data_IF_007177510902
#
_entry.id   IF_007177510902
#
_cell.length_a   1.000
_cell.length_b   1.000
_cell.length_c   1.000
_cell.angle_alpha   90.00
_cell.angle_beta   90.00
_cell.angle_gamma   90.00
#
_symmetry.space_group_name_H-M   'P 1'
#
loop_
_entity.id
_entity.type
_entity.pdbx_description
1 polymer ?
#
# COMPACT_ATOMS: atom_id res chain seq x y z
N UNK A 1 51.01 30.10 0.33
CA UNK A 1 50.23 28.96 0.58
C UNK A 1 51.12 27.72 1.45
N UNK A 2 50.08 27.71 2.51
CA UNK A 2 50.07 26.54 3.38
C UNK A 2 49.84 24.99 2.85
N UNK A 3 50.87 24.52 2.73
CA UNK A 3 51.13 22.89 2.54
C UNK A 3 49.63 22.09 3.34
N UNK A 4 48.34 22.01 3.23
CA UNK A 4 47.50 20.89 3.60
C UNK A 4 48.44 19.60 4.03
N UNK A 5 48.82 19.53 5.30
CA UNK A 5 49.07 18.21 5.59
C UNK A 5 48.27 16.94 5.34
N UNK A 6 48.38 16.72 4.57
CA UNK A 6 47.64 15.07 4.22
C UNK A 6 48.62 14.27 5.22
N UNK A 7 48.36 14.28 6.16
CA UNK A 7 48.91 13.24 6.99
C UNK A 7 47.53 12.16 7.04
N UNK A 8 48.08 10.91 6.69
CA UNK A 8 47.05 9.83 7.25
C UNK A 8 46.95 9.78 8.60
N UNK A 9 45.64 10.36 9.18
CA UNK A 9 45.20 10.16 10.27
C UNK A 9 45.18 8.83 10.39
N UNK A 10 45.40 7.92 11.84
CA UNK A 10 45.06 6.72 12.21
C UNK A 10 43.40 6.66 12.37
N UNK A 11 42.94 5.85 11.11
CA UNK A 11 41.13 5.41 11.41
C UNK A 11 41.39 5.24 12.87
N UNK A 12 40.42 5.55 13.80
CA UNK A 12 40.01 4.81 14.88
C UNK A 12 38.86 3.69 15.01
N UNK A 13 39.26 2.72 14.10
CA UNK A 13 38.51 1.60 13.59
C UNK A 13 37.48 1.22 14.89
N UNK A 14 37.63 1.47 16.14
CA UNK A 14 36.66 1.08 17.62
C UNK A 14 35.68 2.12 17.67
N UNK A 15 36.23 3.60 16.65
CA UNK A 15 35.01 4.13 16.88
C UNK A 15 33.45 4.54 16.22
N UNK A 16 32.58 4.32 17.48
CA UNK A 16 31.18 3.73 16.66
C UNK A 16 30.91 5.04 15.31
N UNK A 17 30.42 4.73 14.80
CA UNK A 17 29.30 5.40 13.52
C UNK A 17 28.00 6.16 14.15
N UNK A 18 28.03 7.54 14.10
CA UNK A 18 26.18 7.85 14.46
C UNK A 18 25.30 7.21 13.66
N UNK A 19 24.69 6.39 14.00
CA UNK A 19 23.36 6.08 13.41
C UNK A 19 22.05 6.80 13.17
N UNK A 20 21.62 7.17 11.93
CA UNK A 20 20.52 7.97 11.54
C UNK A 20 19.61 7.22 11.26
N UNK A 21 18.28 7.43 12.24
CA UNK A 21 17.22 6.85 12.34
C UNK A 21 15.98 7.04 11.52
N UNK A 22 15.76 8.79 11.03
CA UNK A 22 15.07 9.78 10.16
C UNK A 22 15.68 10.65 9.99
N UNK A 23 14.96 10.76 8.46
CA UNK A 23 15.08 12.26 7.43
C UNK A 23 15.78 13.23 8.61
N UNK A 24 14.84 13.47 10.04
CA UNK A 24 14.73 14.32 10.67
C UNK A 24 16.07 14.70 11.16
N UNK A 25 16.58 13.26 11.65
CA UNK A 25 17.92 13.07 12.47
C UNK A 25 19.55 14.44 11.75
N UNK A 26 18.94 14.01 10.27
CA UNK A 26 19.77 14.91 9.11
C UNK A 26 19.98 16.79 9.61
N UNK A 27 18.44 16.99 10.27
CA UNK A 27 18.43 18.66 10.63
C UNK A 27 19.39 18.98 11.73
N UNK A 28 18.99 18.23 12.90
CA UNK A 28 19.90 18.24 14.17
C UNK A 28 21.25 18.31 14.09
N UNK A 29 21.77 18.23 12.95
CA UNK A 29 23.63 17.94 12.83
C UNK A 29 24.10 19.29 12.24
N UNK A 30 23.37 20.33 12.35
CA UNK A 30 23.76 21.48 11.52
C UNK A 30 24.01 22.54 12.77
N UNK A 31 23.80 22.46 14.43
CA UNK A 31 24.31 23.47 15.38
C UNK A 31 25.13 22.83 16.30
N UNK A 32 25.87 21.57 16.17
CA UNK A 32 26.82 20.88 17.35
C UNK A 32 28.41 20.92 16.77
N UNK A 33 28.29 22.27 15.59
CA UNK A 33 30.03 22.30 15.65
C UNK A 33 30.14 23.87 16.04
N UNK A 34 30.24 23.68 17.47
CA UNK A 34 31.72 24.53 17.96
C UNK A 34 32.88 24.05 18.58
N UNK A 35 33.97 23.70 17.38
CA UNK A 35 35.42 23.89 18.10
C UNK A 35 35.27 25.20 18.36
N UNK A 36 36.18 25.51 19.70
CA UNK A 36 36.48 26.88 20.09
C UNK A 36 37.14 28.11 19.28
N UNK A 37 37.40 28.66 18.46
CA UNK A 37 37.69 30.26 18.56
C UNK A 37 38.62 30.17 18.19
N UNK A 38 38.92 30.48 16.35
CA UNK A 38 40.11 31.94 16.41
C UNK A 38 40.05 32.16 14.54
N UNK A 39 38.94 33.04 14.23
CA UNK A 39 39.76 33.89 13.43
C UNK A 39 40.12 33.76 12.22
N UNK A 40 38.81 34.52 11.39
CA UNK A 40 39.71 35.09 10.01
C UNK A 40 38.87 34.61 8.36
N UNK A 41 38.00 35.21 7.76
CA UNK A 41 37.79 35.26 6.60
C UNK A 41 37.91 34.34 5.23
N UNK A 42 36.25 34.40 4.79
CA UNK A 42 36.14 34.45 2.67
C UNK A 42 36.87 33.34 2.23
N UNK A 43 35.18 33.03 1.57
CA UNK A 43 35.16 32.59 0.30
C UNK A 43 35.32 31.35 -0.45
N UNK A 44 34.50 30.31 -0.81
CA UNK A 44 34.66 29.61 -1.64
C UNK A 44 33.89 28.56 -1.76
N UNK A 45 32.43 27.76 -2.40
CA UNK A 45 32.32 26.68 -2.95
C UNK A 45 33.00 25.81 -3.63
N UNK A 46 33.69 25.08 -2.82
CA UNK A 46 32.98 24.25 -4.63
C UNK A 46 32.54 22.54 -3.51
N UNK A 47 32.14 22.02 -4.06
CA UNK A 47 31.84 20.17 -4.71
C UNK A 47 32.06 19.16 -3.85
N UNK A 48 31.75 18.25 -3.71
CA UNK A 48 31.46 16.90 -4.25
C UNK A 48 32.65 16.13 -3.38
N UNK A 49 32.06 15.02 -3.31
CA UNK A 49 32.67 13.52 -2.81
C UNK A 49 32.11 12.12 -2.20
N UNK A 50 30.73 12.14 -2.62
CA UNK A 50 30.39 10.15 -2.73
C UNK A 50 31.05 8.98 -3.06
N UNK A 51 31.42 8.58 -2.17
CA UNK A 51 32.26 7.04 -2.33
C UNK A 51 31.26 5.94 -1.68
N UNK A 52 30.86 5.45 -2.48
CA UNK A 52 30.07 3.65 -2.50
C UNK A 52 31.13 2.87 -2.15
N UNK A 53 30.90 2.02 -1.08
CA UNK A 53 31.47 0.75 -0.73
C UNK A 53 30.54 -0.35 -0.50
N UNK A 54 30.24 -1.14 -0.97
CA UNK A 54 30.29 -2.38 -2.15
C UNK A 54 31.13 -3.32 -1.05
N UNK A 55 30.49 -3.89 -0.28
CA UNK A 55 30.92 -5.50 -0.01
C UNK A 55 29.71 -6.43 0.64
N UNK A 56 28.87 -7.28 -0.06
CA UNK A 56 28.14 -8.54 0.36
C UNK A 56 29.08 -9.52 0.02
N UNK A 57 29.17 -10.36 1.15
CA UNK A 57 29.97 -11.60 1.31
C UNK A 57 29.56 -11.89 2.55
N UNK A 58 28.83 -12.82 2.96
CA UNK A 58 28.43 -14.31 2.66
C UNK A 58 29.46 -14.94 3.80
N UNK A 59 28.72 -16.28 4.49
CA UNK A 59 28.87 -17.51 5.30
C UNK A 59 29.42 -17.53 6.53
N UNK A 60 29.00 -17.91 7.22
CA UNK A 60 27.92 -19.60 7.85
C UNK A 60 27.81 -20.07 8.58
N UNK A 61 26.20 -20.53 8.75
CA UNK A 61 26.49 -21.85 9.53
C UNK A 61 26.66 -22.63 10.81
N UNK A 62 25.76 -23.52 11.82
CA UNK A 62 26.11 -24.76 12.28
C UNK A 62 26.21 -24.17 13.99
N UNK A 63 25.72 -24.79 14.59
CA UNK A 63 24.84 -26.46 14.71
C UNK A 63 24.32 -26.64 16.33
N UNK A 64 23.04 -27.63 15.95
CA UNK A 64 22.96 -28.49 17.08
C UNK A 64 21.76 -28.19 18.30
N UNK A 65 21.17 -28.76 18.71
CA UNK A 65 20.07 -29.37 19.39
C UNK A 65 20.94 -29.99 20.84
N UNK A 66 20.47 -29.43 21.96
CA UNK A 66 20.22 -30.48 22.50
C UNK A 66 19.87 -29.98 24.67
N UNK A 67 17.99 -30.12 24.53
CA UNK A 67 17.77 -30.54 25.88
C UNK A 67 18.22 -30.23 27.19
N UNK A 68 17.11 -30.17 28.01
CA UNK A 68 17.48 -30.09 29.87
C UNK A 68 17.20 -28.80 30.26
N UNK A 69 16.50 -28.44 30.82
CA UNK A 69 16.59 -26.99 31.44
C UNK A 69 16.79 -27.10 32.70
N UNK A 70 17.88 -26.61 33.65
CA UNK A 70 18.31 -26.81 34.67
C UNK A 70 18.64 -25.41 34.85
N UNK A 71 17.98 -24.42 35.72
CA UNK A 71 18.50 -22.95 36.35
C UNK A 71 19.90 -23.06 36.62
N UNK A 72 20.23 -22.17 35.85
CA UNK A 72 21.32 -21.72 36.05
C UNK A 72 21.72 -20.13 36.43
N UNK A 73 21.49 -19.66 37.73
CA UNK A 73 22.33 -18.45 37.38
C UNK A 73 23.37 -17.95 36.80
N UNK A 74 23.02 -16.69 35.56
CA UNK A 74 24.02 -16.73 34.46
C UNK A 74 24.61 -15.52 34.83
N UNK A 75 26.59 -15.69 34.99
CA UNK A 75 27.39 -14.37 35.08
C UNK A 75 27.15 -13.05 34.37
N UNK A 76 27.01 -12.24 34.67
CA UNK A 76 26.98 -11.21 33.64
C UNK A 76 28.16 -11.28 33.11
N UNK A 77 28.52 -11.04 31.54
CA UNK A 77 28.68 -10.87 30.37
C UNK A 77 28.75 -11.93 29.18
N UNK A 78 27.77 -10.90 28.26
CA UNK A 78 27.74 -11.67 26.92
C UNK A 78 26.46 -10.86 26.14
N UNK A 79 26.73 -9.71 25.28
CA UNK A 79 26.17 -8.90 24.75
C UNK A 79 25.13 -9.19 24.38
N UNK A 80 23.90 -9.02 24.66
CA UNK A 80 22.34 -9.36 24.30
C UNK A 80 21.95 -8.23 23.63
N UNK A 81 21.89 -8.77 22.15
CA UNK A 81 21.43 -7.62 21.01
C UNK A 81 20.42 -7.00 21.85
N UNK A 82 20.12 -5.73 22.41
CA UNK A 82 18.81 -5.35 22.59
C UNK A 82 18.12 -5.41 21.17
N UNK A 83 16.94 -5.45 21.65
CA UNK A 83 15.67 -5.85 20.93
C UNK A 83 15.22 -4.74 20.76
N UNK A 84 14.98 -4.22 19.46
CA UNK A 84 15.03 -2.72 18.81
C UNK A 84 13.27 -3.01 19.37
N UNK A 85 12.81 -1.27 20.11
CA UNK A 85 11.45 -1.03 19.84
C UNK A 85 10.89 -0.90 19.02
N UNK A 86 9.72 -1.22 18.97
CA UNK A 86 9.06 -0.90 17.46
C UNK A 86 8.74 1.07 17.71
N UNK A 87 9.42 1.92 16.75
CA UNK A 87 8.59 3.17 16.67
C UNK A 87 7.42 3.08 16.37
N UNK A 88 6.29 4.29 17.14
CA UNK A 88 5.26 4.49 16.50
C UNK A 88 5.19 6.23 15.82
N UNK A 89 3.96 6.22 15.23
CA UNK A 89 4.08 7.43 14.69
C UNK A 89 2.86 7.88 14.78
N UNK A 90 2.19 9.07 15.44
CA UNK A 90 1.30 9.49 15.11
C UNK A 90 0.42 10.29 13.90
N UNK A 91 -0.70 9.73 13.79
CA UNK A 91 -1.19 9.86 12.10
C UNK A 91 -2.41 11.20 12.09
N UNK A 92 -1.80 12.46 11.78
CA UNK A 92 -2.68 13.84 11.55
C UNK A 92 -3.83 13.30 11.15
N UNK A 93 -4.41 12.92 10.29
CA UNK A 93 -5.66 12.19 9.55
C UNK A 93 -6.55 11.22 10.90
N UNK A 94 -5.85 10.39 12.03
CA UNK A 94 -6.77 9.85 12.84
C UNK A 94 -7.87 10.33 13.15
N UNK A 95 -8.38 11.48 13.91
CA UNK A 95 -9.18 12.00 14.43
C UNK A 95 -10.17 12.24 13.35
N UNK A 96 -9.61 12.67 11.90
CA UNK A 96 -11.03 12.61 10.75
C UNK A 96 -11.47 11.69 10.11
N UNK A 97 -10.61 10.54 10.32
CA UNK A 97 -11.06 9.34 9.50
C UNK A 97 -11.76 8.17 10.44
N UNK A 98 -11.46 8.79 11.94
CA UNK A 98 -12.10 6.96 12.82
C UNK A 98 -13.05 8.54 13.78
N UNK A 99 -14.60 8.63 13.80
CA UNK A 99 -15.68 9.23 14.61
C UNK A 99 -15.49 7.85 15.72
N UNK A 100 -15.44 8.68 17.21
CA UNK A 100 -15.53 8.03 18.45
C UNK A 100 -17.15 7.90 18.60
N UNK A 101 -17.81 7.14 18.04
CA UNK A 101 -19.19 6.78 17.77
C UNK A 101 -19.60 5.63 18.76
N UNK A 102 -18.71 4.98 19.74
CA UNK A 102 -18.65 3.92 20.52
C UNK A 102 -19.22 4.06 22.32
N UNK A 103 -20.48 3.71 21.93
CA UNK A 103 -21.17 4.13 23.57
C UNK A 103 -21.15 2.79 24.44
N UNK A 104 -20.06 2.95 25.37
CA UNK A 104 -19.86 1.35 26.24
C UNK A 104 -21.40 0.99 27.05
N UNK A 105 -21.56 -0.36 26.52
CA UNK A 105 -22.42 -0.90 27.03
C UNK A 105 -22.51 -1.21 28.74
N UNK A 106 -23.40 -1.74 29.52
CA UNK A 106 -22.72 -1.53 30.90
C UNK A 106 -22.83 -2.84 31.14
N UNK A 107 -22.73 -3.64 30.30
CA UNK A 107 -22.48 -5.63 30.19
C UNK A 107 -21.57 -5.98 29.01
N UNK A 108 -20.80 -6.70 29.53
CA UNK A 108 -19.74 -7.54 28.39
C UNK A 108 -20.62 -7.86 26.87
N UNK A 109 -19.61 -7.28 25.93
CA UNK A 109 -20.00 -7.16 24.63
C UNK A 109 -20.46 -8.82 24.55
N UNK A 110 -21.66 -9.29 23.44
CA UNK A 110 -22.00 -10.30 23.63
C UNK A 110 -22.18 -10.42 21.67
N UNK A 111 -21.05 -10.97 21.45
CA UNK A 111 -20.89 -10.81 19.69
C UNK A 111 -22.03 -11.61 19.09
N UNK A 112 -22.87 -11.31 18.05
CA UNK A 112 -23.17 -12.08 17.61
C UNK A 112 -22.55 -11.66 16.18
N UNK A 113 -22.83 -12.93 14.76
CA UNK A 113 -22.08 -12.97 13.94
C UNK A 113 -22.64 -11.87 13.36
N UNK A 114 -21.80 -10.80 12.68
CA UNK A 114 -21.59 -9.74 11.58
C UNK A 114 -22.67 -9.90 10.41
N UNK A 115 -23.18 -10.88 10.16
CA UNK A 115 -23.94 -10.83 8.99
C UNK A 115 -25.44 -11.08 9.31
N UNK A 116 -25.95 -10.97 10.33
CA UNK A 116 -27.21 -11.00 11.09
C UNK A 116 -28.30 -10.20 11.04
N UNK A 117 -27.45 -8.36 10.55
CA UNK A 117 -28.29 -7.27 10.82
C UNK A 117 -28.52 -6.28 9.30
N UNK A 118 -27.73 -6.08 8.13
CA UNK A 118 -27.78 -5.61 6.76
C UNK A 118 -27.79 -5.77 6.07
N UNK A 119 -28.97 -6.06 4.92
CA UNK A 119 -28.29 -7.00 3.46
C UNK A 119 -28.36 -5.25 2.59
N UNK A 120 -27.51 -4.20 3.22
CA UNK A 120 -26.99 -2.96 2.30
C UNK A 120 -25.62 -3.14 2.59
N UNK A 121 -25.08 -3.74 2.90
CA UNK A 121 -23.36 -3.81 3.10
C UNK A 121 -22.99 -3.80 1.60
N UNK A 122 -22.24 -2.60 1.24
CA UNK A 122 -21.85 -2.46 -0.04
C UNK A 122 -20.30 -2.77 0.26
N UNK A 123 -19.79 -3.58 -0.82
CA UNK A 123 -18.77 -3.88 -0.56
C UNK A 123 -17.17 -3.56 -1.36
N UNK A 124 -17.88 -2.16 -2.18
CA UNK A 124 -16.99 -2.00 -3.23
C UNK A 124 -17.04 -0.19 -2.39
N UNK A 125 -14.98 -0.16 -2.48
CA UNK A 125 -14.85 1.01 -2.45
C UNK A 125 -14.51 1.71 -3.19
N UNK A 126 -14.72 3.41 -3.71
CA UNK A 126 -13.65 3.96 -4.89
C UNK A 126 -12.44 4.13 -4.97
N UNK A 127 -11.84 3.74 -5.75
CA UNK A 127 -10.73 4.00 -6.04
C UNK A 127 -10.28 5.53 -6.58
N UNK A 128 -8.92 5.76 -7.23
CA UNK A 128 -8.38 7.17 -7.66
C UNK A 128 -9.21 7.56 -8.77
N UNK A 129 -9.35 6.25 -9.53
CA UNK A 129 -9.93 6.86 -10.83
C UNK A 129 -11.59 7.01 -11.43
N UNK A 130 -11.84 5.81 -10.01
CA UNK A 130 -13.78 6.40 -9.29
C UNK A 130 -13.73 7.80 -8.95
N UNK A 131 -13.01 7.94 -8.19
CA UNK A 131 -12.73 9.64 -7.75
C UNK A 131 -12.55 10.40 -8.76
N UNK A 132 -12.16 10.23 -9.84
CA UNK A 132 -11.94 11.16 -10.65
C UNK A 132 -12.75 11.02 -11.72
N UNK A 133 -13.09 9.98 -12.01
CA UNK A 133 -14.29 10.19 -12.58
C UNK A 133 -15.55 10.57 -12.31
N UNK A 134 -15.90 10.78 -10.83
CA UNK A 134 -17.23 10.73 -10.54
C UNK A 134 -17.15 12.29 -10.10
N UNK A 135 -15.87 12.92 -9.84
CA UNK A 135 -15.49 14.33 -9.68
C UNK A 135 -15.83 15.12 -11.08
N UNK A 136 -15.53 14.44 -12.31
CA UNK A 136 -15.83 15.00 -13.91
C UNK A 136 -16.98 14.90 -13.42
N UNK A 137 -17.64 13.93 -13.72
CA UNK A 137 -19.25 13.73 -14.28
C UNK A 137 -19.87 14.34 -12.88
N UNK A 138 -19.77 14.96 -11.83
CA UNK A 138 -20.15 15.83 -11.05
C UNK A 138 -20.27 17.50 -11.35
N UNK A 139 -19.07 17.60 -12.41
CA UNK A 139 -18.20 19.00 -11.90
C UNK A 139 -19.87 19.84 -12.44
N UNK A 140 -20.85 20.02 -13.27
CA UNK A 140 -21.49 20.96 -13.39
C UNK A 140 -22.69 20.64 -13.05
N UNK A 141 -23.65 19.62 -12.49
CA UNK A 141 -24.58 19.15 -11.63
C UNK A 141 -23.68 17.63 -10.41
N UNK A 142 -24.00 18.42 -8.91
CA UNK A 142 -23.92 17.35 -8.09
C UNK A 142 -25.03 15.70 -8.08
N UNK A 143 -25.02 15.37 -8.87
CA UNK A 143 -25.97 14.55 -9.50
C UNK A 143 -25.95 12.84 -8.69
N UNK A 144 -24.60 12.26 -8.78
CA UNK A 144 -24.32 11.48 -8.23
C UNK A 144 -22.87 11.72 -7.20
N UNK A 145 -23.65 10.85 -5.31
CA UNK A 145 -23.32 10.99 -4.27
C UNK A 145 -22.38 9.67 -4.48
N UNK A 146 -21.13 9.87 -3.88
CA UNK A 146 -19.72 8.42 -3.60
C UNK A 146 -20.46 7.25 -3.10
N UNK A 147 -21.08 7.40 -2.39
CA UNK A 147 -22.60 6.31 -1.36
C UNK A 147 -22.88 5.32 -2.55
N UNK A 148 -23.91 6.39 -3.20
CA UNK A 148 -25.30 5.75 -4.07
C UNK A 148 -24.08 5.09 -5.59
N UNK A 149 -22.96 5.73 -6.11
CA UNK A 149 -21.78 5.43 -7.24
C UNK A 149 -21.58 4.01 -6.37
N UNK A 150 -20.71 3.77 -5.05
CA UNK A 150 -20.40 2.59 -4.83
C UNK A 150 -21.43 1.36 -4.89
N UNK A 151 -22.62 1.89 -4.30
CA UNK A 151 -23.81 0.99 -4.55
C UNK A 151 -23.90 0.58 -5.76
N UNK A 152 -23.79 1.15 -6.84
CA UNK A 152 -24.45 1.01 -8.19
C UNK A 152 -23.36 0.21 -8.68
N UNK A 153 -21.73 0.20 -8.45
CA UNK A 153 -20.77 -0.57 -9.31
C UNK A 153 -20.83 -2.14 -8.49
N UNK A 154 -20.97 -1.73 -6.87
CA UNK A 154 -21.41 -3.36 -6.71
C UNK A 154 -22.29 -4.13 -7.29
N UNK A 155 -23.56 -3.45 -7.00
CA UNK A 155 -24.80 -4.37 -7.69
C UNK A 155 -24.81 -4.80 -9.18
N UNK A 156 -23.87 -3.59 -9.90
CA UNK A 156 -23.64 -4.14 -11.42
C UNK A 156 -22.65 -5.39 -11.33
N UNK A 157 -21.64 -5.29 -10.94
CA UNK A 157 -20.79 -7.08 -10.21
C UNK A 157 -21.60 -7.61 -10.09
N UNK A 158 -22.10 -7.78 -8.76
CA UNK A 158 -23.17 -8.84 -8.54
C UNK A 158 -23.63 -9.43 -9.41
N UNK A 159 -24.63 -8.56 -10.11
CA UNK A 159 -25.86 -8.44 -11.42
C UNK A 159 -25.12 -9.20 -12.20
N UNK A 160 -23.28 -9.00 -13.16
CA UNK A 160 -23.19 -9.56 -13.83
C UNK A 160 -22.24 -11.06 -13.36
N UNK A 161 -21.85 -10.68 -12.20
CA UNK A 161 -21.98 -12.12 -11.59
C UNK A 161 -22.67 -13.23 -11.90
N UNK A 162 -23.89 -12.79 -11.11
CA UNK A 162 -25.27 -13.45 -11.21
C UNK A 162 -25.37 -14.03 -12.78
N UNK A 163 -25.93 -13.48 -13.86
CA UNK A 163 -25.65 -13.28 -15.51
C UNK A 163 -24.86 -14.81 -15.29
N UNK A 164 -23.42 -14.89 -15.15
CA UNK A 164 -22.40 -15.55 -15.50
C UNK A 164 -23.07 -16.86 -14.91
N UNK A 165 -23.01 -17.31 -13.77
CA UNK A 165 -23.22 -18.08 -13.03
C UNK A 165 -24.95 -19.20 -13.59
N UNK A 166 -25.51 -18.52 -14.00
CA UNK A 166 -26.74 -18.88 -14.60
C UNK A 166 -26.07 -19.10 -16.47
N UNK A 167 -25.20 -18.32 -17.21
CA UNK A 167 -25.16 -18.87 -18.21
C UNK A 167 -23.68 -20.10 -17.88
N UNK A 168 -23.50 -20.70 -16.66
CA UNK A 168 -22.99 -21.99 -16.75
C UNK A 168 -21.22 -21.10 -16.73
N UNK A 169 -20.62 -20.25 -16.68
CA UNK A 169 -19.43 -18.99 -16.77
C UNK A 169 -19.30 -19.09 -15.22
N UNK A 170 -19.11 -19.59 -14.57
CA UNK A 170 -18.54 -19.80 -13.23
C UNK A 170 -17.13 -19.90 -13.25
N UNK A 171 -16.57 -20.22 -13.89
CA UNK A 171 -14.82 -20.46 -13.95
C UNK A 171 -14.39 -19.26 -14.63
N UNK A 172 -13.56 -18.16 -14.33
CA UNK A 172 -12.26 -17.57 -15.00
C UNK A 172 -11.48 -18.75 -15.39
N UNK A 173 -11.32 -19.46 -16.45
CA UNK A 173 -10.58 -20.00 -17.22
C UNK A 173 -8.80 -19.05 -17.19
N UNK A 174 -8.16 -19.31 -16.56
CA UNK A 174 -6.64 -18.50 -16.88
C UNK A 174 -6.69 -18.12 -18.55
N UNK A 175 -6.16 -17.07 -18.73
CA UNK A 175 -6.13 -16.49 -19.80
C UNK A 175 -6.90 -15.85 -20.61
N UNK A 176 -8.92 -16.65 -20.43
CA UNK A 176 -10.21 -16.13 -21.47
C UNK A 176 -10.47 -14.63 -20.95
N UNK A 177 -10.67 -13.76 -21.64
CA UNK A 177 -11.48 -12.82 -21.50
C UNK A 177 -12.93 -13.20 -20.93
N UNK A 178 -12.95 -12.77 -19.24
CA UNK A 178 -14.33 -12.61 -19.24
C UNK A 178 -15.46 -11.99 -19.80
N UNK A 179 -16.70 -12.72 -20.10
CA UNK A 179 -17.51 -11.97 -21.26
C UNK A 179 -18.15 -11.10 -20.20
N UNK A 180 -18.78 -9.75 -20.45
CA UNK A 180 -19.85 -8.92 -20.03
C UNK A 180 -21.00 -9.62 -20.26
N UNK A 181 -21.79 -10.27 -19.21
CA UNK A 181 -23.34 -10.79 -20.07
C UNK A 181 -24.46 -9.93 -19.44
N UNK A 182 -24.07 -9.00 -18.34
CA UNK A 182 -25.47 -8.19 -18.01
C UNK A 182 -25.33 -6.88 -19.03
N UNK A 183 -26.97 -6.85 -19.61
CA UNK A 183 -27.09 -5.87 -20.40
C UNK A 183 -27.83 -4.64 -19.65
N UNK A 184 -27.87 -3.52 -19.99
CA UNK A 184 -27.67 -2.26 -19.67
C UNK A 184 -29.52 -2.28 -19.30
N UNK A 185 -30.60 -2.69 -20.46
CA UNK A 185 -32.07 -2.75 -20.53
C UNK A 185 -32.38 -3.69 -18.78
N UNK A 186 -31.41 -4.93 -18.54
CA UNK A 186 -32.03 -5.74 -17.28
C UNK A 186 -31.36 -5.51 -16.07
N UNK A 187 -30.48 -4.60 -16.20
CA UNK A 187 -29.46 -3.77 -15.24
C UNK A 187 -31.00 -2.78 -14.34
N UNK A 188 -30.77 -1.95 -15.22
CA UNK A 188 -31.80 -0.87 -15.10
C UNK A 188 -33.32 -1.89 -14.15
N UNK A 189 -33.45 -2.61 -15.15
CA UNK A 189 -34.98 -2.99 -14.34
C UNK A 189 -34.63 -3.78 -13.00
N UNK A 190 -33.54 -5.23 -12.63
CA UNK A 190 -33.42 -4.81 -11.55
C UNK A 190 -32.75 -4.03 -10.75
N UNK A 191 -32.39 -2.41 -10.81
CA UNK A 191 -32.01 -1.45 -10.18
C UNK A 191 -33.19 -0.47 -9.86
N UNK A 192 -33.83 -0.47 -10.93
CA UNK A 192 -35.23 0.32 -10.49
C UNK A 192 -35.91 0.90 -9.62
N UNK A 193 -35.68 -0.19 -8.70
CA UNK A 193 -36.45 -0.15 -7.31
C UNK A 193 -35.74 0.48 -6.40
N UNK A 194 -34.09 0.05 -6.33
CA UNK A 194 -33.44 0.37 -5.54
C UNK A 194 -32.30 1.34 -5.46
N UNK A 195 -32.71 2.27 -6.64
CA UNK A 195 -31.54 3.50 -6.74
C UNK A 195 -32.44 4.72 -7.41
N UNK A 196 -32.79 5.89 -6.70
CA UNK A 196 -33.24 7.32 -7.04
C UNK A 196 -32.80 7.87 -7.81
N UNK A 197 -31.66 6.94 -8.73
CA UNK A 197 -30.94 7.76 -9.71
C UNK A 197 -31.42 7.73 -11.14
N UNK A 198 -31.41 9.69 -11.91
CA UNK A 198 -32.10 9.41 -13.02
C UNK A 198 -31.34 8.27 -14.08
N UNK A 199 -31.77 8.12 -15.03
CA UNK A 199 -31.95 6.99 -16.26
C UNK A 199 -30.58 7.67 -16.40
N UNK A 200 -30.51 9.07 -17.00
CA UNK A 200 -29.11 9.00 -17.53
C UNK A 200 -27.73 9.11 -17.08
N UNK A 201 -27.63 9.20 -15.40
CA UNK A 201 -27.00 8.93 -14.42
C UNK A 201 -26.63 7.68 -14.35
N UNK A 202 -27.51 6.35 -14.87
CA UNK A 202 -27.31 5.14 -14.64
C UNK A 202 -26.64 4.57 -15.50
N UNK A 203 -27.41 5.25 -16.93
CA UNK A 203 -26.57 5.29 -18.54
C UNK A 203 -24.96 5.17 -18.38
N UNK A 204 -24.75 6.30 -17.67
CA UNK A 204 -23.32 6.91 -17.84
C UNK A 204 -22.75 5.71 -16.85
N UNK A 205 -22.82 5.47 -15.47
CA UNK A 205 -22.31 4.41 -15.06
C UNK A 205 -22.29 3.48 -15.12
N UNK A 206 -23.21 2.61 -15.64
CA UNK A 206 -22.96 1.82 -16.43
C UNK A 206 -22.28 1.28 -17.66
N UNK A 207 -21.96 2.58 -18.47
CA UNK A 207 -21.07 2.70 -19.45
C UNK A 207 -19.38 2.67 -18.62
N UNK A 208 -19.49 3.22 -17.95
CA UNK A 208 -17.85 3.63 -17.22
C UNK A 208 -17.69 2.43 -16.33
N UNK A 209 -18.73 1.51 -15.86
CA UNK A 209 -18.48 0.33 -15.05
C UNK A 209 -18.14 -0.75 -16.23
N UNK A 210 -18.63 -0.89 -17.33
CA UNK A 210 -18.14 -2.04 -18.76
C UNK A 210 -17.13 -1.34 -19.28
N UNK A 211 -17.38 -0.04 -19.44
CA UNK A 211 -15.32 -0.08 -19.75
C UNK A 211 -13.99 -0.22 -18.86
N UNK A 212 -14.43 0.03 -17.49
CA UNK A 212 -13.52 -0.41 -16.29
C UNK A 212 -13.04 -1.79 -16.32
N UNK A 213 -14.27 -2.79 -16.64
CA UNK A 213 -14.45 -4.34 -16.43
C UNK A 213 -13.51 -4.46 -18.10
N UNK A 214 -13.99 -4.36 -19.19
CA UNK A 214 -13.60 -4.30 -20.46
C UNK A 214 -11.83 -3.92 -20.29
N UNK A 215 -11.06 -2.78 -19.90
CA UNK A 215 -10.10 -2.58 -19.78
C UNK A 215 -9.34 -3.48 -18.66
N UNK A 216 -9.61 -4.66 -17.33
CA UNK A 216 -9.31 -5.40 -16.58
C UNK A 216 -8.70 -6.61 -17.83
N UNK A 217 -9.91 -7.05 -18.50
CA UNK A 217 -10.13 -7.75 -19.45
C UNK A 217 -8.75 -7.86 -20.65
N UNK A 218 -8.94 -6.96 -21.03
CA UNK A 218 -7.48 -6.35 -22.07
C UNK A 218 -6.54 -6.50 -21.36
N UNK A 219 -5.90 -6.03 -19.89
CA UNK A 219 -4.85 -5.99 -19.54
C UNK A 219 -4.34 -7.46 -18.80
N UNK A 220 -5.09 -8.08 -18.76
CA UNK A 220 -5.05 -9.48 -18.60
C UNK A 220 -4.45 -10.37 -19.34
N UNK A 221 -5.16 -10.69 -20.69
CA UNK A 221 -4.98 -10.81 -22.15
C UNK A 221 -3.63 -10.01 -22.39
N UNK A 222 -3.29 -8.71 -22.42
CA UNK A 222 -1.87 -8.56 -23.00
C UNK A 222 -0.94 -8.97 -21.96
N UNK A 223 -1.11 -8.61 -20.69
CA UNK A 223 -0.08 -9.54 -19.64
C UNK A 223 0.12 -11.61 -20.36
N UNK A 224 -0.80 -11.90 -20.33
CA UNK A 224 -0.48 -13.18 -20.40
C UNK A 224 0.01 -13.71 -22.08
N UNK A 225 -0.09 -12.11 -22.77
CA UNK A 225 0.59 -12.54 -24.68
C UNK A 225 1.80 -12.26 -24.55
N UNK A 226 2.15 -11.28 -23.46
CA UNK A 226 3.88 -10.67 -22.64
C UNK A 226 4.78 -12.22 -22.36
N UNK A 227 3.62 -12.74 -21.03
CA UNK A 227 4.09 -14.07 -20.57
C UNK A 227 4.52 -15.02 -21.30
N UNK A 228 3.40 -15.11 -22.71
CA UNK A 228 3.64 -16.15 -23.46
C UNK A 228 4.82 -16.09 -24.20
N UNK A 229 5.04 -14.92 -24.90
CA UNK A 229 6.62 -14.82 -25.56
C UNK A 229 7.32 -15.04 -25.25
N UNK A 230 7.96 -14.74 -24.00
CA UNK A 230 9.11 -14.64 -22.95
C UNK A 230 9.31 -15.91 -22.83
N UNK A 231 7.86 -16.68 -22.51
CA UNK A 231 8.51 -18.32 -22.05
C UNK A 231 8.82 -19.34 -23.62
N UNK A 232 8.14 -18.65 -24.50
CA UNK A 232 8.62 -19.03 -25.66
C UNK A 232 10.65 -19.14 -26.41
N UNK A 233 10.31 -18.13 -25.84
CA UNK A 233 11.98 -17.24 -26.46
C UNK A 233 12.89 -18.16 -25.74
N UNK A 234 13.01 -18.46 -24.30
CA UNK A 234 13.43 -19.60 -23.59
C UNK A 234 13.75 -20.32 -23.77
N UNK A 235 12.95 -21.31 -24.91
CA UNK A 235 12.96 -23.13 -24.72
C UNK A 235 13.65 -23.09 -26.13
N UNK A 236 14.00 -22.40 -26.72
CA UNK A 236 15.15 -22.76 -27.71
C UNK A 236 16.52 -21.69 -27.53
N UNK A 237 17.08 -22.52 -27.07
CA UNK A 237 18.80 -22.52 -26.60
C UNK A 237 19.20 -23.86 -26.05
#
# INVERSE_FOLDING_TARGET
>A
MSRLSIRPRPLDIHKKLPIVKSFKDFEDDNNDTNPPTSSIAANSTPSATTTRNSHLLRLNSSSFDHDSQEVHQVPSKKSASEIPTPQFVVVDTYERDYSQTFDQPTSYLRARGARAELGDFVEYDLDNEDEDWLDEFNRDQKLLPPEKFETLMFKLEVLDHKARERAGLITPTLGSPIPILLQLGVAIEALKDQTTVGYAVFQSVYHYWKEKVWFKILNVSLNLMYQFINIGANQVK
#
